data_IF_323217458172
#
_entry.id   IF_323217458172
#
_cell.length_a   1.000
_cell.length_b   1.000
_cell.length_c   1.000
_cell.angle_alpha   90.00
_cell.angle_beta   90.00
_cell.angle_gamma   90.00
#
_symmetry.space_group_name_H-M   'P 1'
#
loop_
_entity.id
_entity.type
_entity.pdbx_description
1 polymer ?
#
# COMPACT_ATOMS: atom_id res chain seq x y z
N UNK A 1 27.08 55.19 -26.92
CA UNK A 1 28.71 54.94 -26.83
C UNK A 1 28.73 53.67 -25.61
N UNK A 2 30.01 52.82 -25.87
CA UNK A 2 29.51 51.58 -25.08
C UNK A 2 29.53 51.11 -24.05
N UNK A 3 28.78 49.89 -24.00
CA UNK A 3 29.53 48.22 -23.14
C UNK A 3 29.44 48.91 -21.19
N UNK A 4 29.16 48.12 -21.13
CA UNK A 4 28.45 46.77 -20.09
C UNK A 4 28.57 45.89 -19.34
N UNK A 5 28.09 45.29 -18.68
CA UNK A 5 28.02 43.88 -19.08
C UNK A 5 27.07 43.44 -17.98
N UNK A 6 26.68 41.45 -17.87
CA UNK A 6 26.27 41.10 -16.57
C UNK A 6 26.32 40.01 -16.27
N UNK A 7 25.86 39.42 -15.21
CA UNK A 7 26.49 38.45 -13.96
C UNK A 7 26.70 37.51 -13.52
N UNK A 8 27.07 37.28 -12.44
CA UNK A 8 26.99 35.49 -11.86
C UNK A 8 25.89 35.16 -10.91
N UNK A 9 25.69 33.89 -10.36
CA UNK A 9 24.79 33.60 -9.86
C UNK A 9 25.78 32.30 -8.96
N UNK A 10 24.44 32.01 -7.59
CA UNK A 10 24.74 31.02 -7.30
C UNK A 10 26.12 30.19 -6.53
N UNK A 11 25.82 29.19 -5.87
CA UNK A 11 26.75 28.16 -4.44
C UNK A 11 26.71 29.11 -2.96
N UNK A 12 26.75 27.92 -1.90
CA UNK A 12 26.09 27.10 -1.82
C UNK A 12 26.91 26.30 -0.24
N UNK A 13 26.08 25.96 0.64
CA UNK A 13 25.89 25.65 1.86
C UNK A 13 27.57 26.01 2.74
N UNK A 14 27.33 25.64 4.35
CA UNK A 14 28.19 25.25 5.40
C UNK A 14 28.23 26.46 6.30
N UNK A 15 28.43 26.82 8.18
CA UNK A 15 28.66 25.40 8.14
C UNK A 15 27.50 26.07 9.76
N UNK A 16 27.30 25.64 11.01
CA UNK A 16 27.27 25.44 12.51
C UNK A 16 26.97 26.48 13.16
N UNK A 17 25.82 26.31 13.60
CA UNK A 17 25.68 26.80 14.93
C UNK A 17 26.56 27.31 16.17
N UNK A 18 25.61 27.81 16.85
CA UNK A 18 26.17 27.93 18.20
C UNK A 18 24.17 28.50 19.09
N UNK A 19 23.67 28.49 19.65
CA UNK A 19 22.93 28.89 21.22
C UNK A 19 22.87 28.06 21.70
N UNK A 20 23.37 27.87 22.88
CA UNK A 20 22.77 26.46 24.07
C UNK A 20 22.30 27.21 25.32
N UNK A 21 21.84 26.71 26.26
CA UNK A 21 21.33 26.78 27.66
C UNK A 21 20.04 27.72 27.77
N UNK A 22 18.98 27.07 28.59
CA UNK A 22 19.30 25.47 28.76
C UNK A 22 17.61 25.32 29.91
N UNK A 23 17.54 23.96 29.84
CA UNK A 23 16.56 23.10 30.90
C UNK A 23 17.86 22.27 32.08
N UNK A 24 17.71 22.37 32.76
CA UNK A 24 18.68 21.43 33.81
C UNK A 24 17.55 20.70 34.62
N UNK A 25 17.58 19.13 34.09
CA UNK A 25 17.38 18.28 35.08
C UNK A 25 18.37 16.93 34.89
N UNK A 26 18.98 17.01 36.46
CA UNK A 26 19.97 16.19 36.60
C UNK A 26 19.68 14.88 36.65
N UNK A 27 20.55 13.63 36.50
CA UNK A 27 20.84 12.69 35.93
C UNK A 27 21.70 11.90 37.15
N UNK A 28 21.09 10.82 37.67
CA UNK A 28 21.61 10.46 38.91
C UNK A 28 21.65 9.44 38.93
N UNK A 29 23.59 9.09 39.02
CA UNK A 29 24.54 8.10 38.69
C UNK A 29 24.65 6.69 39.81
N UNK A 30 22.99 6.32 40.12
CA UNK A 30 23.17 5.37 41.31
C UNK A 30 24.43 4.08 40.55
N UNK A 31 25.38 3.75 41.30
CA UNK A 31 26.15 3.06 40.92
C UNK A 31 25.98 1.21 41.35
N UNK A 32 25.16 0.29 41.43
CA UNK A 32 25.13 -0.84 41.65
C UNK A 32 25.87 -1.72 41.42
N UNK A 33 27.05 -1.86 42.91
CA UNK A 33 27.75 -2.83 43.28
C UNK A 33 27.45 -3.66 44.52
N UNK A 34 26.95 -4.90 44.16
CA UNK A 34 26.32 -6.10 45.08
C UNK A 34 26.68 -7.30 44.63
N UNK A 35 27.64 -8.01 44.69
CA UNK A 35 27.69 -9.52 44.53
C UNK A 35 27.26 -10.53 45.64
N UNK A 36 26.42 -10.86 45.92
CA UNK A 36 25.89 -11.55 46.39
C UNK A 36 25.30 -13.10 45.98
N UNK A 37 26.13 -14.22 47.05
CA UNK A 37 25.60 -15.36 46.46
C UNK A 37 24.47 -16.34 47.52
N UNK A 38 23.02 -16.80 46.63
CA UNK A 38 22.29 -17.26 47.33
C UNK A 38 22.28 -18.49 47.10
N UNK A 39 21.92 -19.72 48.04
CA UNK A 39 22.32 -21.07 48.02
C UNK A 39 21.41 -21.57 47.43
N UNK A 40 21.44 -22.94 46.85
CA UNK A 40 20.81 -23.85 46.60
C UNK A 40 20.01 -24.00 47.34
N UNK A 41 18.50 -23.99 47.77
CA UNK A 41 17.52 -24.62 48.57
C UNK A 41 16.78 -25.43 47.74
N UNK A 42 15.80 -26.63 48.21
CA UNK A 42 15.71 -27.54 47.31
C UNK A 42 14.10 -27.67 47.68
N UNK A 43 13.44 -27.32 46.06
CA UNK A 43 11.91 -27.90 45.48
C UNK A 43 10.59 -27.78 46.60
N UNK A 44 9.79 -26.99 46.17
CA UNK A 44 8.23 -26.93 46.12
C UNK A 44 7.70 -27.29 45.10
N UNK A 45 6.51 -28.36 44.50
CA UNK A 45 6.31 -27.72 43.36
C UNK A 45 5.12 -26.74 42.75
N UNK A 46 4.73 -26.43 44.26
CA UNK A 46 3.70 -25.51 44.07
C UNK A 46 3.73 -24.22 43.49
N UNK A 47 4.96 -23.73 43.67
CA UNK A 47 5.83 -22.47 42.55
C UNK A 47 5.66 -22.74 41.46
N UNK A 48 5.73 -23.71 40.66
CA UNK A 48 5.56 -24.02 38.96
C UNK A 48 4.32 -22.79 38.47
N UNK A 49 3.74 -23.08 39.53
CA UNK A 49 2.24 -22.57 38.97
C UNK A 49 2.03 -20.72 38.94
N UNK A 50 2.84 -20.35 40.30
CA UNK A 50 3.06 -18.42 40.37
C UNK A 50 4.58 -18.09 39.53
N UNK A 51 5.04 -19.09 38.90
CA UNK A 51 6.37 -18.42 37.90
C UNK A 51 5.36 -18.39 36.71
N UNK A 52 4.57 -18.88 36.27
CA UNK A 52 3.84 -19.32 35.02
C UNK A 52 2.83 -18.44 35.07
N UNK A 53 2.33 -17.56 35.90
CA UNK A 53 1.39 -16.42 35.88
C UNK A 53 2.86 -14.97 36.35
N UNK A 54 3.70 -14.80 36.18
CA UNK A 54 4.50 -13.97 36.72
C UNK A 54 5.39 -13.53 35.23
N UNK A 55 5.77 -14.94 34.61
CA UNK A 55 6.32 -14.89 33.25
C UNK A 55 5.14 -14.07 32.45
N UNK A 56 4.09 -14.19 32.34
CA UNK A 56 2.89 -13.23 31.98
C UNK A 56 3.24 -11.92 31.86
N UNK A 57 4.10 -11.20 32.70
CA UNK A 57 4.23 -9.98 32.76
C UNK A 57 4.92 -9.27 32.21
N UNK A 58 6.77 -10.22 32.36
CA UNK A 58 7.95 -9.16 31.42
C UNK A 58 7.37 -9.16 30.36
N UNK A 59 8.06 -7.81 29.45
CA UNK A 59 7.81 -7.76 27.91
C UNK A 59 8.82 -8.45 27.52
N UNK A 60 9.72 -8.93 27.83
CA UNK A 60 10.90 -9.82 27.24
C UNK A 60 10.45 -11.37 27.40
N UNK A 61 11.40 -12.34 26.99
CA UNK A 61 11.46 -13.85 27.52
C UNK A 61 12.43 -13.65 28.68
N UNK A 62 12.75 -15.68 28.77
CA UNK A 62 13.52 -16.00 29.56
C UNK A 62 15.12 -15.99 29.49
N UNK A 63 15.48 -15.52 28.09
CA UNK A 63 16.59 -15.25 27.60
C UNK A 63 16.89 -13.87 26.91
N UNK A 64 15.94 -13.08 27.50
CA UNK A 64 16.35 -11.83 27.32
C UNK A 64 15.77 -10.96 26.08
N UNK A 65 15.23 -11.18 25.31
CA UNK A 65 14.85 -11.44 24.04
C UNK A 65 13.47 -10.20 24.13
N UNK A 66 13.30 -9.58 23.29
CA UNK A 66 12.25 -8.53 23.39
C UNK A 66 10.84 -9.72 22.29
N UNK A 67 11.26 -9.79 21.11
CA UNK A 67 10.27 -10.39 20.54
C UNK A 67 10.38 -12.18 20.49
N UNK A 68 8.97 -12.85 21.06
CA UNK A 68 8.96 -13.96 21.38
C UNK A 68 7.81 -14.11 20.40
N UNK A 69 8.96 -15.17 19.74
CA UNK A 69 8.46 -16.09 18.28
C UNK A 69 6.99 -16.69 17.97
N UNK A 70 6.38 -16.91 19.39
CA UNK A 70 5.25 -17.31 19.07
C UNK A 70 4.32 -17.07 19.47
N UNK A 71 4.41 -15.83 19.99
CA UNK A 71 3.88 -14.69 20.86
C UNK A 71 3.35 -13.41 19.30
N UNK A 72 4.64 -13.15 18.44
CA UNK A 72 4.93 -12.09 17.88
C UNK A 72 4.53 -12.18 16.33
N UNK A 73 5.99 -13.01 15.89
CA UNK A 73 6.20 -13.80 15.01
C UNK A 73 5.19 -14.38 13.92
N UNK A 74 4.80 -15.70 15.02
CA UNK A 74 4.06 -16.71 14.63
C UNK A 74 2.77 -16.31 13.87
N UNK A 75 1.80 -15.67 14.32
CA UNK A 75 0.83 -14.68 14.05
C UNK A 75 1.13 -14.03 13.22
N UNK A 76 1.94 -13.22 12.72
CA UNK A 76 2.14 -12.75 11.01
C UNK A 76 2.17 -13.69 9.67
N UNK A 77 3.02 -14.29 10.16
CA UNK A 77 3.15 -15.46 9.35
C UNK A 77 2.19 -16.24 8.53
N UNK A 78 1.25 -16.88 9.99
CA UNK A 78 0.13 -17.53 9.44
C UNK A 78 -1.20 -16.40 8.91
N UNK A 79 -0.81 -15.18 8.52
CA UNK A 79 -1.86 -14.13 8.62
C UNK A 79 -1.54 -14.13 7.21
N UNK A 80 -0.40 -13.53 6.56
CA UNK A 80 0.00 -12.92 5.50
C UNK A 80 0.60 -14.19 4.46
N UNK A 81 1.36 -15.03 5.17
CA UNK A 81 2.59 -16.19 4.07
C UNK A 81 1.76 -17.40 4.30
N UNK A 82 1.16 -17.65 5.28
CA UNK A 82 0.61 -19.50 4.88
C UNK A 82 -0.20 -19.40 3.68
N UNK A 83 -1.31 -18.32 3.49
CA UNK A 83 -1.85 -18.65 2.35
C UNK A 83 -1.24 -19.00 1.29
N UNK A 84 -0.14 -18.42 0.74
CA UNK A 84 0.95 -18.98 -0.51
C UNK A 84 2.10 -19.46 -0.31
N UNK A 85 2.48 -20.04 0.77
CA UNK A 85 3.83 -20.30 1.51
C UNK A 85 3.73 -21.20 2.78
N UNK A 86 2.60 -22.28 2.47
CA UNK A 86 2.14 -23.11 3.65
C UNK A 86 2.58 -24.42 2.77
N UNK A 87 2.15 -25.63 3.55
CA UNK A 87 1.68 -26.62 3.32
C UNK A 87 1.18 -27.48 2.07
N UNK A 88 -0.03 -26.55 2.04
CA UNK A 88 -1.25 -26.67 0.97
C UNK A 88 -0.56 -25.82 -0.79
N UNK A 89 -0.19 -24.62 -0.30
CA UNK A 89 0.53 -24.02 -1.07
C UNK A 89 1.91 -23.27 -1.00
N UNK A 90 2.88 -23.97 -1.83
CA UNK A 90 4.18 -23.63 -1.53
C UNK A 90 4.91 -23.13 -2.64
N UNK A 91 4.73 -21.74 -2.78
CA UNK A 91 5.22 -21.21 -4.04
C UNK A 91 6.44 -20.64 -3.96
N UNK A 92 7.18 -20.68 -5.10
CA UNK A 92 9.08 -20.65 -5.56
C UNK A 92 9.38 -21.75 -4.79
N UNK A 93 8.93 -22.78 -4.42
CA UNK A 93 9.26 -24.46 -3.77
C UNK A 93 9.72 -23.39 -1.74
N UNK A 94 9.34 -22.24 -1.70
CA UNK A 94 9.62 -21.62 -0.43
C UNK A 94 8.36 -22.12 0.84
N UNK A 95 8.42 -22.42 1.80
CA UNK A 95 7.60 -22.56 3.42
C UNK A 95 7.56 -21.99 4.29
N UNK A 96 6.80 -21.01 4.15
CA UNK A 96 6.95 -20.13 5.76
C UNK A 96 6.34 -20.88 7.51
N UNK A 97 6.48 -22.15 6.96
CA UNK A 97 6.16 -23.11 8.15
C UNK A 97 7.16 -24.09 8.07
N UNK A 98 8.70 -23.88 7.46
CA UNK A 98 9.78 -24.72 7.58
C UNK A 98 10.53 -23.95 8.22
N UNK A 99 11.62 -23.80 8.98
CA UNK A 99 12.37 -23.59 9.66
C UNK A 99 13.66 -23.78 8.58
N UNK A 100 14.12 -24.73 8.04
CA UNK A 100 15.11 -24.51 7.05
C UNK A 100 14.99 -23.89 5.32
N UNK A 101 13.51 -23.94 5.42
CA UNK A 101 13.09 -23.04 3.97
C UNK A 101 13.23 -21.32 4.50
N UNK A 102 13.00 -20.87 5.64
CA UNK A 102 13.08 -19.82 5.89
C UNK A 102 14.67 -19.40 6.33
N UNK A 103 15.27 -20.38 7.12
CA UNK A 103 16.64 -20.31 7.22
C UNK A 103 17.30 -19.74 5.94
N UNK A 104 17.23 -19.85 4.91
CA UNK A 104 17.61 -19.72 3.51
C UNK A 104 17.72 -18.36 2.91
N UNK A 105 16.39 -17.77 3.61
CA UNK A 105 16.40 -16.36 3.45
C UNK A 105 16.53 -15.36 4.56
N UNK A 106 16.76 -16.08 5.51
CA UNK A 106 17.18 -15.26 6.93
C UNK A 106 18.20 -15.55 7.60
N UNK A 107 19.18 -14.00 7.68
CA UNK A 107 20.91 -14.54 8.30
C UNK A 107 20.66 -13.83 10.04
N UNK A 108 20.68 -14.78 10.73
CA UNK A 108 20.41 -14.98 12.06
C UNK A 108 21.61 -13.54 12.28
N UNK A 109 20.82 -12.50 12.82
CA UNK A 109 21.24 -10.91 13.61
C UNK A 109 21.95 -10.63 12.57
N UNK A 110 21.65 -10.43 10.80
CA UNK A 110 22.17 -9.41 10.13
C UNK A 110 20.83 -9.64 8.74
N UNK A 111 20.10 -7.90 9.57
CA UNK A 111 18.76 -7.37 8.62
C UNK A 111 19.49 -6.99 7.17
N UNK A 112 20.80 -6.95 6.86
CA UNK A 112 21.20 -6.38 5.50
C UNK A 112 21.35 -7.83 4.78
N UNK A 113 21.91 -8.57 5.46
CA UNK A 113 22.15 -9.69 4.47
C UNK A 113 20.92 -10.78 4.84
N UNK A 114 20.03 -10.11 4.96
CA UNK A 114 18.43 -10.89 5.16
C UNK A 114 17.54 -10.99 3.58
N UNK A 115 17.62 -11.77 2.49
CA UNK A 115 16.54 -11.54 1.76
C UNK A 115 15.44 -11.12 2.17
N UNK A 116 14.94 -12.26 2.99
CA UNK A 116 13.45 -12.28 3.18
C UNK A 116 13.22 -10.83 3.38
N UNK A 117 13.88 -9.79 4.24
CA UNK A 117 13.38 -8.61 4.62
C UNK A 117 13.77 -7.60 3.87
N UNK A 118 14.95 -7.98 2.91
CA UNK A 118 15.13 -6.38 1.83
C UNK A 118 14.33 -6.33 0.76
N UNK A 119 14.21 -8.14 -0.13
CA UNK A 119 14.23 -8.28 -1.12
C UNK A 119 12.90 -8.61 -1.75
N UNK A 120 12.19 -8.90 -0.34
CA UNK A 120 10.46 -9.52 -0.76
C UNK A 120 9.67 -8.45 0.49
N UNK A 121 10.21 -8.27 1.92
CA UNK A 121 9.03 -7.75 2.47
C UNK A 121 9.38 -6.09 2.21
N UNK A 122 10.10 -5.75 2.06
CA UNK A 122 10.76 -4.17 2.05
C UNK A 122 10.72 -4.02 0.44
N UNK A 123 10.20 -4.75 -0.81
CA UNK A 123 10.22 -4.72 -2.18
C UNK A 123 9.59 -3.77 -2.33
N UNK A 124 9.80 -2.86 -3.55
CA UNK A 124 8.73 -1.86 -4.29
C UNK A 124 8.55 -2.31 -5.36
N UNK A 125 9.51 -3.75 -6.12
CA UNK A 125 8.31 -4.00 -7.56
C UNK A 125 7.65 -4.89 -7.14
N UNK A 126 6.30 -4.80 -7.77
CA UNK A 126 5.33 -5.69 -7.20
C UNK A 126 5.14 -7.03 -7.15
N UNK A 127 6.11 -7.86 -8.06
CA UNK A 127 6.20 -9.21 -8.34
C UNK A 127 6.86 -9.67 -7.62
N UNK A 128 8.14 -9.08 -6.87
CA UNK A 128 8.80 -9.29 -6.13
C UNK A 128 8.32 -9.05 -4.13
N UNK A 129 7.41 -8.12 -4.07
CA UNK A 129 6.43 -7.72 -3.05
C UNK A 129 5.96 -8.80 -2.46
N UNK A 130 6.27 -8.78 -1.00
CA UNK A 130 5.78 -10.14 -0.52
C UNK A 130 5.09 -9.93 0.65
N UNK A 131 3.68 -9.73 1.26
CA UNK A 131 3.02 -10.13 0.55
C UNK A 131 2.56 -9.43 -0.78
N UNK A 132 2.11 -9.85 -1.89
CA UNK A 132 1.08 -9.49 -2.71
C UNK A 132 0.15 -8.73 -2.73
N UNK A 133 0.25 -7.09 -3.33
CA UNK A 133 -0.60 -6.31 -2.78
C UNK A 133 -2.20 -6.80 -3.23
N UNK A 134 -2.70 -7.29 -4.17
CA UNK A 134 -3.91 -8.17 -4.15
C UNK A 134 -4.05 -9.13 -3.15
N UNK A 135 -2.61 -9.59 -2.15
CA UNK A 135 -3.12 -10.63 -1.18
C UNK A 135 -3.48 -10.10 0.01
N UNK A 136 -3.20 -8.88 0.12
CA UNK A 136 -3.18 -8.07 1.42
C UNK A 136 -1.91 -6.96 2.07
N UNK A 137 -0.98 -7.34 1.36
CA UNK A 137 0.36 -6.73 1.75
C UNK A 137 0.13 -5.03 1.10
N UNK A 138 1.07 -4.04 1.65
CA UNK A 138 2.51 -4.67 2.10
C UNK A 138 2.13 -4.74 3.11
N UNK A 139 2.94 -5.32 3.98
CA UNK A 139 2.67 -5.35 5.93
C UNK A 139 3.05 -3.96 6.53
N UNK A 140 2.34 -3.94 7.69
CA UNK A 140 2.34 -2.71 8.56
C UNK A 140 3.48 -2.48 8.68
N UNK A 141 3.45 -1.04 8.96
CA UNK A 141 5.09 -0.78 10.25
C UNK A 141 5.28 -1.45 11.59
N UNK A 142 4.67 -1.46 11.89
CA UNK A 142 4.95 -2.61 13.03
C UNK A 142 5.07 -4.20 13.34
N UNK A 143 4.53 -4.91 12.18
CA UNK A 143 4.68 -5.79 11.60
C UNK A 143 5.85 -6.24 10.76
N UNK A 144 6.50 -5.32 10.37
CA UNK A 144 7.92 -5.27 9.73
C UNK A 144 9.10 -5.10 10.91
N UNK A 145 8.72 -4.08 11.80
CA UNK A 145 9.38 -3.78 12.99
C UNK A 145 9.22 -5.23 13.52
N UNK A 146 8.37 -5.73 14.01
CA UNK A 146 8.37 -7.17 14.90
C UNK A 146 9.47 -8.15 14.13
N UNK A 147 9.48 -8.38 12.53
CA UNK A 147 10.09 -9.44 11.91
C UNK A 147 11.94 -8.68 12.30
N UNK A 148 11.69 -7.19 12.03
CA UNK A 148 13.33 -6.53 12.07
C UNK A 148 13.43 -7.07 13.19
N UNK A 149 13.25 -7.05 14.47
CA UNK A 149 13.87 -6.75 15.58
C UNK A 149 13.94 -8.52 15.87
N UNK A 150 13.11 -8.91 15.71
CA UNK A 150 13.13 -11.11 15.34
C UNK A 150 14.61 -11.28 14.86
N UNK A 151 14.83 -10.65 13.96
CA UNK A 151 16.13 -11.34 12.74
C UNK A 151 17.47 -10.50 13.78
N UNK A 152 17.45 -9.15 14.17
CA UNK A 152 18.45 -8.27 14.72
C UNK A 152 18.96 -8.81 16.14
N UNK A 153 17.74 -9.71 16.91
CA UNK A 153 17.74 -10.61 18.22
C UNK A 153 17.90 -12.21 17.82
N UNK A 154 18.76 -12.53 16.39
CA UNK A 154 19.16 -13.56 16.12
C UNK A 154 18.01 -14.56 15.13
N UNK A 155 17.27 -14.33 15.60
CA UNK A 155 16.30 -14.59 13.91
C UNK A 155 15.49 -16.29 14.96
N UNK A 156 15.77 -16.07 16.03
CA UNK A 156 15.15 -17.20 17.09
C UNK A 156 14.15 -17.59 16.57
N UNK A 157 13.91 -19.23 15.89
CA UNK A 157 13.11 -19.95 16.65
C UNK A 157 12.94 -21.10 16.87
N UNK A 158 11.92 -21.38 18.08
CA UNK A 158 12.00 -22.08 19.00
C UNK A 158 11.22 -23.88 18.85
N UNK A 159 11.51 -24.90 19.36
CA UNK A 159 11.33 -26.54 19.11
C UNK A 159 10.03 -26.19 19.18
N UNK A 160 9.19 -25.44 19.90
CA UNK A 160 7.14 -25.42 19.81
C UNK A 160 6.82 -24.26 18.65
N UNK A 161 7.81 -23.50 17.97
CA UNK A 161 7.63 -23.05 17.03
C UNK A 161 5.96 -23.16 16.23
N UNK A 162 5.45 -22.71 15.91
CA UNK A 162 3.84 -23.12 15.64
C UNK A 162 3.15 -22.30 15.16
N UNK A 163 3.99 -22.39 13.74
CA UNK A 163 2.95 -21.06 12.46
C UNK A 163 1.68 -21.94 11.85
N UNK A 164 2.11 -23.21 11.42
CA UNK A 164 0.52 -23.81 11.00
C UNK A 164 -0.35 -24.12 11.23
N UNK A 165 -0.35 -24.16 13.43
CA UNK A 165 -1.23 -24.75 14.10
C UNK A 165 -2.30 -23.70 14.82
N UNK A 166 -3.40 -23.53 14.35
CA UNK A 166 -4.70 -23.17 14.90
C UNK A 166 -4.36 -22.71 16.72
N UNK A 167 -4.00 -20.89 16.85
CA UNK A 167 -3.54 -21.00 18.22
C UNK A 167 -5.37 -20.64 18.64
N UNK A 168 -5.48 -21.60 19.75
CA UNK A 168 -6.65 -21.62 20.74
C UNK A 168 -6.61 -20.57 21.70
N UNK A 169 -5.42 -19.68 22.18
CA UNK A 169 -5.53 -18.58 22.66
C UNK A 169 -5.00 -17.53 21.45
N UNK A 170 -6.10 -16.35 21.55
CA UNK A 170 -5.84 -15.11 21.08
C UNK A 170 -4.62 -14.40 21.35
N UNK A 171 -3.59 -14.56 21.26
CA UNK A 171 -2.39 -13.83 21.43
C UNK A 171 -2.58 -12.64 22.17
N UNK A 172 -2.36 -11.86 22.72
CA UNK A 172 -2.30 -10.39 23.94
C UNK A 172 -2.09 -9.39 22.58
N UNK A 173 -2.55 -8.86 21.55
CA UNK A 173 -1.98 -8.41 20.44
C UNK A 173 -1.40 -7.13 20.98
N UNK A 174 0.19 -7.21 20.99
CA UNK A 174 0.79 -6.05 21.57
C UNK A 174 0.58 -4.88 20.32
N UNK A 175 -0.85 -4.72 19.91
CA UNK A 175 -0.96 -3.40 19.14
C UNK A 175 -0.36 -2.39 19.68
N UNK A 176 0.70 -1.92 19.41
CA UNK A 176 1.16 -0.66 19.04
C UNK A 176 0.56 0.51 18.62
N UNK A 177 -1.06 0.56 18.58
CA UNK A 177 -2.06 1.59 18.27
C UNK A 177 -1.15 3.27 19.10
N UNK A 178 -0.05 3.35 18.48
CA UNK A 178 -0.37 5.00 18.64
C UNK A 178 -1.14 5.61 18.35
N UNK A 179 -1.59 5.77 19.72
CA UNK A 179 -3.57 6.33 19.74
C UNK A 179 -3.82 7.68 18.80
N UNK A 180 -4.15 7.35 17.92
CA UNK A 180 -4.17 8.82 16.78
C UNK A 180 -5.13 9.64 16.88
N UNK A 181 -4.52 11.02 17.55
CA UNK A 181 -5.10 12.40 17.99
C UNK A 181 -6.77 12.13 17.10
N UNK A 182 -7.51 13.11 18.01
CA UNK A 182 -9.23 13.10 17.07
C UNK A 182 -8.70 13.99 15.75
N UNK A 183 -7.67 14.53 15.36
CA UNK A 183 -7.21 14.98 14.17
C UNK A 183 -6.82 13.96 13.22
N UNK A 184 -6.04 12.93 13.88
CA UNK A 184 -5.61 12.10 13.01
C UNK A 184 -6.05 11.05 13.00
N UNK A 185 -7.47 10.22 13.74
CA UNK A 185 -8.45 10.20 13.40
C UNK A 185 -9.75 10.63 12.31
N UNK A 186 -10.21 12.13 12.27
CA UNK A 186 -10.47 12.15 11.31
C UNK A 186 -9.99 12.01 9.95
N UNK A 187 -8.80 12.32 10.06
CA UNK A 187 -7.84 12.53 9.34
C UNK A 187 -8.42 11.05 8.16
N UNK A 188 -7.89 9.97 8.76
CA UNK A 188 -7.78 8.05 8.69
C UNK A 188 -9.49 8.54 8.28
N UNK A 189 -10.40 8.40 8.64
CA UNK A 189 -11.71 8.04 8.58
C UNK A 189 -11.70 9.00 7.08
N UNK A 190 -11.50 10.30 7.24
CA UNK A 190 -11.98 10.83 5.61
C UNK A 190 -11.62 9.81 4.52
N UNK A 191 -10.42 9.36 4.64
CA UNK A 191 -9.64 8.59 3.79
C UNK A 191 -10.85 7.55 2.92
N UNK A 192 -11.12 6.79 4.04
CA UNK A 192 -12.13 5.86 3.55
C UNK A 192 -13.10 6.30 2.40
N UNK A 193 -14.19 7.39 2.52
CA UNK A 193 -14.70 7.92 1.48
C UNK A 193 -13.83 8.45 0.05
N UNK A 194 -12.46 7.76 -0.53
CA UNK A 194 -11.92 8.68 -1.57
C UNK A 194 -12.27 7.46 -2.77
N UNK A 195 -12.63 6.51 -2.60
CA UNK A 195 -13.16 5.21 -3.76
C UNK A 195 -14.90 6.24 -3.99
N UNK A 196 -15.70 6.87 -3.18
CA UNK A 196 -17.19 7.25 -2.92
C UNK A 196 -16.90 8.44 -3.88
N UNK A 197 -15.86 9.42 -3.30
CA UNK A 197 -15.75 10.85 -3.40
C UNK A 197 -15.27 11.17 -5.26
N UNK A 198 -14.52 10.44 -5.79
CA UNK A 198 -13.75 9.87 -7.06
C UNK A 198 -14.92 9.80 -8.31
N UNK A 199 -16.50 9.39 -7.78
CA UNK A 199 -17.37 9.36 -8.82
C UNK A 199 -17.82 10.93 -9.09
N UNK A 200 -17.71 11.71 -8.12
CA UNK A 200 -17.93 13.06 -8.36
C UNK A 200 -17.20 13.85 -9.11
N UNK A 201 -15.79 14.34 -9.45
CA UNK A 201 -14.99 15.00 -10.24
C UNK A 201 -15.06 13.80 -11.53
N UNK A 202 -15.20 12.75 -11.66
CA UNK A 202 -15.28 11.99 -13.01
C UNK A 202 -16.46 12.07 -13.47
N UNK A 203 -17.72 12.21 -12.82
CA UNK A 203 -18.97 12.27 -13.43
C UNK A 203 -18.91 13.80 -14.22
N UNK A 204 -18.56 15.05 -12.88
CA UNK A 204 -19.27 16.39 -13.68
C UNK A 204 -18.42 16.54 -14.50
N UNK A 205 -17.06 16.58 -14.49
CA UNK A 205 -16.11 16.79 -15.78
C UNK A 205 -16.30 16.43 -16.91
N UNK A 206 -16.83 15.07 -17.23
CA UNK A 206 -17.55 13.98 -18.29
C UNK A 206 -18.26 14.70 -18.99
N UNK A 207 -19.29 14.51 -18.02
CA UNK A 207 -20.65 15.15 -18.40
C UNK A 207 -20.58 16.73 -18.38
N UNK A 208 -19.96 17.93 -18.34
CA UNK A 208 -19.79 18.92 -18.78
C UNK A 208 -18.91 18.84 -19.51
N UNK A 209 -17.92 18.44 -20.10
CA UNK A 209 -16.92 17.72 -21.73
C UNK A 209 -18.12 17.37 -22.98
N UNK A 210 -19.26 16.76 -22.79
CA UNK A 210 -20.31 16.11 -23.29
C UNK A 210 -21.10 17.37 -23.97
N UNK A 211 -21.40 17.96 -22.49
CA UNK A 211 -21.89 19.30 -23.02
C UNK A 211 -21.14 20.48 -23.69
N UNK A 212 -20.12 20.49 -24.07
CA UNK A 212 -19.29 21.25 -24.67
C UNK A 212 -19.61 20.91 -26.06
N UNK A 213 -19.66 19.50 -26.37
CA UNK A 213 -19.72 18.59 -27.73
C UNK A 213 -20.89 19.72 -28.47
N UNK A 214 -21.68 18.75 -27.46
CA UNK A 214 -23.09 19.33 -27.73
C UNK A 214 -23.88 20.68 -27.66
N UNK A 215 -23.05 21.35 -27.09
CA UNK A 215 -23.19 22.91 -27.48
C UNK A 215 -22.91 23.44 -28.72
N UNK A 216 -21.79 22.62 -29.36
CA UNK A 216 -21.78 23.02 -30.80
C UNK A 216 -23.14 23.09 -32.02
N UNK A 217 -23.64 21.93 -31.48
CA UNK A 217 -25.11 21.69 -32.32
C UNK A 217 -26.37 22.53 -31.58
N UNK A 218 -26.23 22.26 -30.53
CA UNK A 218 -27.23 23.38 -29.34
C UNK A 218 -26.55 24.76 -28.26
N UNK A 219 -26.29 25.74 -29.29
CA UNK A 219 -25.61 26.60 -28.47
C UNK A 219 -26.28 27.29 -26.94
N UNK A 220 -27.87 26.76 -26.52
CA UNK A 220 -27.87 27.55 -25.30
C UNK A 220 -27.32 26.54 -24.48
N UNK A 221 -27.51 24.90 -24.65
CA UNK A 221 -26.53 24.14 -23.27
C UNK A 221 -25.08 24.21 -23.46
N UNK A 222 -24.25 24.91 -24.25
CA UNK A 222 -23.19 24.88 -24.19
C UNK A 222 -22.22 25.59 -23.28
N UNK A 223 -22.80 26.12 -22.76
CA UNK A 223 -22.05 27.50 -21.79
C UNK A 223 -22.50 27.22 -20.57
N UNK A 224 -23.38 27.52 -20.12
CA UNK A 224 -24.18 27.26 -18.68
C UNK A 224 -23.73 25.85 -17.87
N UNK A 225 -24.23 25.06 -18.45
CA UNK A 225 -23.93 23.32 -18.17
C UNK A 225 -22.68 23.03 -17.90
N UNK A 226 -21.84 23.05 -19.09
CA UNK A 226 -20.72 22.80 -18.85
C UNK A 226 -19.39 23.65 -17.62
N UNK A 227 -19.92 25.18 -17.33
CA UNK A 227 -19.30 26.13 -16.49
C UNK A 227 -19.54 25.56 -15.54
N UNK A 228 -20.94 25.37 -14.81
CA UNK A 228 -21.70 24.07 -13.28
C UNK A 228 -20.72 23.26 -13.40
N UNK A 229 -20.62 22.18 -14.09
CA UNK A 229 -19.73 20.75 -14.09
C UNK A 229 -18.28 21.26 -14.07
N UNK A 230 -17.39 22.07 -14.62
CA UNK A 230 -16.17 22.28 -13.89
C UNK A 230 -16.15 22.97 -12.72
N UNK A 231 -17.19 23.65 -12.23
CA UNK A 231 -16.81 24.79 -10.78
C UNK A 231 -17.23 23.64 -9.93
N UNK A 232 -18.06 22.85 -9.96
CA UNK A 232 -18.02 21.69 -9.03
C UNK A 232 -16.97 20.57 -8.71
N UNK A 233 -17.02 19.90 -10.76
CA UNK A 233 -15.88 19.11 -10.53
C UNK A 233 -14.29 19.74 -10.17
N UNK A 234 -14.07 20.94 -10.33
CA UNK A 234 -12.76 21.48 -9.39
C UNK A 234 -12.60 20.95 -8.48
N UNK A 235 -13.92 21.65 -7.41
CA UNK A 235 -14.46 21.56 -6.31
C UNK A 235 -14.23 20.00 -5.19
N UNK A 236 -14.85 19.14 -6.00
CA UNK A 236 -14.90 17.65 -5.85
C UNK A 236 -13.51 17.25 -6.20
N UNK A 237 -12.95 17.75 -6.80
CA UNK A 237 -11.49 16.95 -7.15
C UNK A 237 -10.70 16.90 -6.15
N UNK A 238 -10.73 18.67 -5.40
CA UNK A 238 -9.88 19.03 -4.65
C UNK A 238 -10.47 17.75 -3.32
N UNK A 239 -11.48 17.61 -2.98
CA UNK A 239 -11.81 16.95 -2.08
C UNK A 239 -11.79 15.72 -2.22
N UNK A 240 -11.48 14.70 -3.06
CA UNK A 240 -11.55 13.44 -3.27
C UNK A 240 -9.76 13.36 -3.57
N UNK A 241 -8.90 14.55 -4.07
CA UNK A 241 -7.44 14.05 -3.84
C UNK A 241 -6.76 14.23 -2.47
N UNK A 242 -7.42 14.91 -1.14
CA UNK A 242 -7.49 15.15 -0.64
C UNK A 242 -7.87 13.89 0.68
N UNK A 243 -8.88 13.52 0.30
CA UNK A 243 -9.31 12.06 0.66
C UNK A 243 -8.49 11.01 0.69
N UNK A 244 -7.95 10.69 -0.45
CA UNK A 244 -6.55 10.46 -1.26
C UNK A 244 -5.40 10.18 -0.72
N UNK A 245 -4.83 11.09 -0.61
CA UNK A 245 -3.48 11.19 0.16
C UNK A 245 -3.80 10.71 1.85
N UNK A 246 -5.34 11.18 2.62
CA UNK A 246 -5.28 10.37 3.51
C UNK A 246 -5.81 8.84 3.85
N UNK A 247 -6.25 8.25 2.80
CA UNK A 247 -6.50 6.85 2.29
C UNK A 247 -4.61 6.02 2.29
N UNK A 248 -4.29 6.62 1.29
CA UNK A 248 -2.96 6.28 0.74
C UNK A 248 -1.92 5.77 2.75
N UNK A 249 -2.02 6.82 3.39
CA UNK A 249 -1.41 6.46 4.79
C UNK A 249 -1.84 5.44 5.35
N UNK A 250 -3.46 5.48 5.69
CA UNK A 250 -3.54 4.15 6.07
C UNK A 250 -3.96 2.67 5.57
N UNK A 251 -3.44 2.53 4.55
CA UNK A 251 -2.85 1.40 3.35
C UNK A 251 -1.14 1.38 3.60
N UNK A 252 -0.69 1.90 4.00
CA UNK A 252 1.04 1.49 4.27
C UNK A 252 1.60 2.30 3.40
N UNK A 253 1.19 3.03 2.27
CA UNK A 253 1.60 3.29 0.94
C UNK A 253 3.52 4.85 1.29
N UNK A 254 3.77 4.35 0.74
CA UNK A 254 5.15 5.59 1.35
C UNK A 254 4.44 7.03 0.60
N UNK A 255 5.04 8.20 1.66
CA UNK A 255 4.99 9.32 1.46
C UNK A 255 5.43 10.23 0.49
N UNK A 256 5.18 11.59 1.10
CA UNK A 256 5.93 12.49 -0.23
C UNK A 256 7.17 12.28 -0.45
N UNK A 257 8.30 11.48 0.24
CA UNK A 257 9.76 11.58 0.19
C UNK A 257 9.66 10.54 -1.02
N UNK A 258 9.05 9.60 -1.56
CA UNK A 258 8.91 8.59 -2.48
C UNK A 258 8.60 8.90 -3.69
N UNK A 259 9.40 8.77 -4.90
CA UNK A 259 9.46 9.46 -5.93
C UNK A 259 10.02 8.03 -7.23
N UNK A 260 9.59 6.79 -7.31
CA UNK A 260 9.55 5.35 -8.10
C UNK A 260 8.61 6.35 -8.98
N UNK A 261 8.69 6.19 -10.47
CA UNK A 261 8.28 6.65 -11.81
C UNK A 261 7.48 5.20 -12.38
N UNK A 262 8.17 4.45 -11.98
CA UNK A 262 7.70 2.80 -12.63
C UNK A 262 6.05 2.14 -12.30
N UNK A 263 6.35 2.44 -10.92
CA UNK A 263 4.94 1.80 -10.37
C UNK A 263 3.58 2.64 -10.87
N UNK A 264 3.01 1.83 -10.67
CA UNK A 264 1.27 3.11 -11.10
C UNK A 264 0.57 3.44 -9.91
N UNK A 265 1.29 3.23 -8.98
CA UNK A 265 0.66 3.99 -7.66
C UNK A 265 1.28 5.62 -7.58
N UNK A 266 2.37 5.64 -8.17
CA UNK A 266 2.96 7.05 -8.63
C UNK A 266 1.93 7.96 -9.74
N UNK A 267 1.59 6.94 -10.65
CA UNK A 267 0.99 7.66 -11.67
C UNK A 267 -0.31 8.04 -11.19
N UNK A 268 -1.08 6.95 -10.81
CA UNK A 268 -2.26 7.71 -10.42
C UNK A 268 -2.69 8.65 -9.17
N UNK A 269 -1.14 8.73 -7.99
CA UNK A 269 -1.39 9.64 -7.74
C UNK A 269 -0.94 10.99 -7.75
N UNK A 270 0.05 11.13 -8.96
CA UNK A 270 0.47 12.38 -9.34
C UNK A 270 -0.55 12.86 -10.53
N UNK A 271 -1.19 12.02 -11.44
CA UNK A 271 -2.43 11.98 -12.24
C UNK A 271 -3.67 12.60 -11.48
N UNK A 272 -4.16 12.35 -10.91
CA UNK A 272 -5.08 12.98 -9.62
C UNK A 272 -4.97 14.29 -9.06
N UNK A 273 -3.54 14.86 -8.80
CA UNK A 273 -2.92 15.54 -8.70
C UNK A 273 -3.33 16.91 -9.70
N UNK A 274 -2.60 16.71 -10.57
CA UNK A 274 -2.73 17.13 -11.98
C UNK A 274 -3.95 16.94 -12.87
N UNK A 275 -5.30 16.56 -12.32
CA UNK A 275 -6.48 16.59 -12.68
C UNK A 275 -6.74 17.70 -12.13
N UNK A 276 -6.80 17.71 -10.47
CA UNK A 276 -7.38 18.52 -9.49
C UNK A 276 -6.80 20.40 -10.02
N UNK A 277 -5.43 20.44 -9.89
CA UNK A 277 -4.76 21.70 -10.33
C UNK A 277 -5.15 22.02 -11.69
N UNK A 278 -4.96 21.40 -12.83
CA UNK A 278 -5.70 21.54 -14.23
C UNK A 278 -6.84 22.00 -14.14
N UNK A 279 -7.93 21.20 -13.14
CA UNK A 279 -9.25 21.53 -13.06
C UNK A 279 -9.60 23.21 -12.54
N UNK A 280 -8.95 23.43 -11.48
CA UNK A 280 -8.94 24.67 -10.67
C UNK A 280 -8.63 25.90 -11.38
N UNK A 281 -7.29 25.31 -12.98
CA UNK A 281 -7.11 26.60 -13.23
C UNK A 281 -7.57 27.02 -15.01
N UNK A 282 -8.19 26.16 -15.33
CA UNK A 282 -9.75 26.43 -16.03
C UNK A 282 -10.84 26.60 -15.81
N UNK A 283 -11.40 26.47 -14.09
CA UNK A 283 -12.39 27.29 -13.54
C UNK A 283 -11.86 28.44 -13.36
N UNK A 284 -10.63 28.99 -13.13
CA UNK A 284 -10.55 30.16 -13.05
C UNK A 284 -10.20 31.18 -14.12
N UNK A 285 -10.08 30.61 -14.98
CA UNK A 285 -10.08 30.70 -16.69
C UNK A 285 -11.02 31.33 -17.70
N UNK A 286 -12.26 30.44 -16.99
CA UNK A 286 -13.48 30.41 -17.37
C UNK A 286 -14.47 31.66 -16.20
N UNK A 287 -14.06 31.95 -14.99
CA UNK A 287 -14.12 32.71 -14.31
C UNK A 287 -13.48 34.29 -14.95
N UNK A 288 -12.41 34.34 -15.69
CA UNK A 288 -12.00 35.51 -15.91
C UNK A 288 -12.38 35.85 -17.50
N UNK A 289 -12.77 34.70 -18.06
CA UNK A 289 -13.31 34.78 -19.21
C UNK A 289 -14.55 35.33 -19.44
N UNK A 290 -15.38 34.77 -18.29
CA UNK A 290 -17.08 35.36 -17.73
C UNK A 290 -16.61 37.14 -17.39
N UNK A 291 -15.79 37.42 -16.42
CA UNK A 291 -15.61 38.96 -15.92
C UNK A 291 -14.70 39.57 -17.30
N UNK A 292 -14.62 39.35 -18.11
CA UNK A 292 -13.69 40.19 -19.52
C UNK A 292 -14.64 40.39 -20.56
N UNK A 293 -15.49 39.46 -20.63
CA UNK A 293 -16.07 39.33 -22.06
C UNK A 293 -15.74 38.50 -22.76
N UNK A 294 -14.38 37.79 -23.05
CA UNK A 294 -13.38 37.13 -23.55
C UNK A 294 -13.72 36.15 -24.25
N UNK A 295 -13.94 36.22 -25.30
CA UNK A 295 -14.28 35.25 -25.81
C UNK A 295 -13.52 34.20 -26.94
N UNK A 296 -12.01 34.68 -26.33
CA UNK A 296 -10.61 33.13 -26.56
C UNK A 296 -10.99 32.85 -25.18
N UNK A 297 -11.00 32.86 -23.71
CA UNK A 297 -10.95 32.82 -22.71
C UNK A 297 -12.28 31.61 -22.46
N UNK A 298 -13.11 31.84 -23.62
CA UNK A 298 -14.47 30.89 -23.44
C UNK A 298 -14.00 29.89 -24.23
N UNK A 299 -13.56 29.41 -25.26
CA UNK A 299 -12.70 28.65 -25.91
C UNK A 299 -11.70 28.11 -25.26
N UNK A 300 -10.66 28.63 -24.40
CA UNK A 300 -9.68 28.00 -23.67
C UNK A 300 -10.51 27.10 -22.63
N UNK A 301 -11.13 27.46 -21.61
CA UNK A 301 -11.60 26.48 -20.65
C UNK A 301 -12.48 25.44 -20.90
N UNK A 302 -13.14 25.53 -22.32
CA UNK A 302 -14.11 24.38 -23.05
C UNK A 302 -13.56 23.23 -23.78
N UNK A 303 -12.76 23.97 -23.71
CA UNK A 303 -11.32 22.76 -24.92
C UNK A 303 -10.60 22.14 -23.30
N UNK A 304 -10.23 23.08 -22.43
CA UNK A 304 -9.41 22.38 -21.32
C UNK A 304 -10.20 21.66 -20.60
N UNK A 305 -12.29 21.62 -20.34
CA UNK A 305 -12.60 20.97 -20.31
C UNK A 305 -13.35 19.60 -20.71
N UNK A 306 -12.59 19.92 -22.09
CA UNK A 306 -12.51 18.42 -22.91
C UNK A 306 -11.12 16.94 -22.53
N UNK A 307 -10.31 17.88 -22.16
CA UNK A 307 -8.94 17.65 -22.09
C UNK A 307 -9.08 17.03 -20.49
N UNK A 308 -9.52 17.55 -19.49
CA UNK A 308 -9.74 17.31 -18.41
C UNK A 308 -10.75 16.44 -18.07
N UNK A 309 -11.43 16.04 -18.74
CA UNK A 309 -12.62 14.66 -19.00
C UNK A 309 -11.62 13.23 -19.53
N UNK A 310 -10.49 13.76 -20.29
CA UNK A 310 -9.41 12.78 -21.29
C UNK A 310 -8.49 12.47 -20.23
N UNK A 311 -8.46 13.12 -19.49
CA UNK A 311 -6.93 12.92 -18.11
C UNK A 311 -8.10 12.25 -17.25
N UNK A 312 -9.04 12.58 -16.26
CA UNK A 312 -9.65 11.99 -15.52
C UNK A 312 -10.12 10.65 -15.93
N UNK A 313 -10.22 9.98 -17.03
CA UNK A 313 -10.54 9.08 -17.91
C UNK A 313 -9.41 7.97 -17.38
N UNK A 314 -8.24 8.81 -17.93
CA UNK A 314 -6.79 7.98 -17.94
C UNK A 314 -6.30 7.66 -16.18
N UNK A 315 -6.53 8.62 -15.54
CA UNK A 315 -6.55 8.23 -14.06
C UNK A 315 -7.17 7.39 -13.57
N UNK A 316 -8.92 7.09 -14.16
CA UNK A 316 -9.63 6.01 -14.08
C UNK A 316 -9.40 5.15 -14.34
N UNK A 317 -8.49 4.94 -15.02
CA UNK A 317 -8.45 3.56 -15.66
C UNK A 317 -6.77 2.98 -14.99
N UNK A 318 -6.04 3.76 -14.21
CA UNK A 318 -5.06 3.24 -13.71
C UNK A 318 -5.76 2.78 -12.08
N UNK A 319 -6.53 3.96 -11.67
CA UNK A 319 -7.39 3.58 -10.29
C UNK A 319 -8.20 2.09 -10.74
N UNK A 320 -8.57 1.74 -11.82
CA UNK A 320 -9.23 -0.01 -11.93
C UNK A 320 -7.96 -1.04 -11.70
N UNK A 321 -7.03 -0.55 -12.78
CA UNK A 321 -5.53 -1.28 -12.25
C UNK A 321 -4.92 -1.98 -11.06
N UNK A 322 -5.07 -0.66 -10.12
CA UNK A 322 -4.55 -0.74 -9.24
C UNK A 322 -5.57 -1.78 -7.78
N UNK A 323 -7.11 -1.76 -8.40
CA UNK A 323 -7.90 -2.39 -7.79
C UNK A 323 -8.20 -3.83 -8.33
N UNK A 324 -7.96 -3.89 -9.73
CA UNK A 324 -8.37 -5.82 -10.36
C UNK A 324 -7.77 -6.14 -11.14
N UNK A 325 -6.33 -5.09 -10.93
CA UNK A 325 -4.80 -6.11 -11.96
C UNK A 325 -4.31 -5.32 -13.11
N UNK A 326 -3.58 -5.73 -13.46
CA UNK A 326 -3.19 -4.96 -15.04
C UNK A 326 -3.82 -5.52 -16.12
N UNK A 327 -4.25 -6.79 -16.06
CA UNK A 327 -5.03 -7.71 -17.06
C UNK A 327 -6.12 -7.10 -17.18
N UNK A 328 -7.02 -6.33 -16.22
CA UNK A 328 -8.52 -6.24 -16.33
C UNK A 328 -9.24 -5.45 -17.04
N UNK A 329 -8.40 -4.55 -18.20
CA UNK A 329 -8.57 -4.06 -19.35
C UNK A 329 -8.48 -4.65 -20.85
N UNK A 330 -7.10 -5.12 -20.73
CA UNK A 330 -6.83 -6.08 -21.66
C UNK A 330 -7.34 -7.14 -22.09
N UNK A 331 -8.08 -7.78 -20.69
CA UNK A 331 -9.20 -8.94 -20.58
C UNK A 331 -10.11 -8.79 -21.27
N UNK A 332 -10.85 -7.51 -20.91
CA UNK A 332 -12.25 -6.95 -21.12
C UNK A 332 -12.00 -6.80 -22.88
N UNK A 333 -10.79 -6.26 -23.83
CA UNK A 333 -10.89 -6.00 -25.00
C UNK A 333 -10.65 -7.62 -25.99
N UNK A 334 -9.85 -8.44 -24.71
CA UNK A 334 -9.68 -9.94 -26.00
C UNK A 334 -10.95 -10.34 -25.76
N UNK A 335 -11.48 -10.53 -24.53
CA UNK A 335 -13.43 -10.73 -24.47
C UNK A 335 -14.66 -10.08 -25.65
N UNK A 336 -14.02 -8.80 -25.61
CA UNK A 336 -14.41 -8.27 -26.82
C UNK A 336 -14.53 -8.40 -28.32
N UNK A 337 -12.92 -8.65 -28.55
CA UNK A 337 -12.64 -9.34 -30.18
C UNK A 337 -12.38 -11.11 -30.09
N UNK A 338 -12.79 -11.70 -29.06
CA UNK A 338 -12.98 -12.46 -29.29
C UNK A 338 -11.73 -13.63 -29.05
N UNK A 339 -10.47 -12.90 -28.47
CA UNK A 339 -9.13 -13.94 -28.33
C UNK A 339 -8.98 -14.12 -26.91
N UNK A 340 -9.73 -14.02 -26.23
CA UNK A 340 -10.09 -14.60 -25.26
C UNK A 340 -9.61 -15.78 -24.76
N UNK A 341 -9.85 -16.95 -25.65
CA UNK A 341 -9.27 -18.40 -26.13
C UNK A 341 -7.31 -17.86 -26.51
N UNK A 342 -6.73 -17.26 -27.03
CA UNK A 342 -5.32 -16.99 -27.06
C UNK A 342 -4.99 -17.14 -26.01
N UNK A 343 -4.32 -18.10 -25.46
CA UNK A 343 -3.33 -18.00 -24.04
C UNK A 343 -2.06 -16.64 -24.40
N UNK A 344 -1.94 -15.61 -23.66
CA UNK A 344 -0.81 -15.32 -23.86
C UNK A 344 -0.18 -15.69 -23.00
N UNK A 345 1.35 -16.73 -23.19
CA UNK A 345 2.20 -17.27 -22.89
C UNK A 345 2.81 -15.11 -22.40
N UNK A 346 2.78 -15.34 -21.28
CA UNK A 346 3.91 -14.39 -20.38
C UNK A 346 5.05 -15.45 -20.65
N UNK A 347 5.99 -14.75 -20.45
CA UNK A 347 7.18 -15.30 -20.93
C UNK A 347 8.35 -16.03 -19.47
N UNK A 348 7.30 -17.05 -19.03
CA UNK A 348 8.10 -17.62 -18.03
C UNK A 348 9.14 -18.37 -18.32
N UNK A 349 10.50 -18.14 -17.24
CA UNK A 349 11.52 -18.81 -18.21
C UNK A 349 11.43 -20.23 -17.91
N UNK A 350 12.27 -21.53 -19.17
CA UNK A 350 11.98 -22.03 -19.69
C UNK A 350 12.09 -23.43 -18.82
N UNK A 351 11.05 -23.56 -17.70
CA UNK A 351 10.98 -25.53 -17.18
C UNK A 351 10.04 -26.18 -16.21
N UNK A 352 8.86 -26.14 -16.86
CA UNK A 352 8.03 -26.99 -16.04
C UNK A 352 6.69 -27.14 -16.96
N UNK A 353 6.66 -28.24 -17.67
CA UNK A 353 5.50 -29.04 -18.56
C UNK A 353 4.35 -29.09 -17.70
N UNK A 354 3.49 -28.55 -16.56
CA UNK A 354 2.29 -28.99 -16.15
C UNK A 354 1.27 -29.39 -16.82
N UNK A 355 1.04 -30.50 -17.83
CA UNK A 355 0.30 -30.82 -18.63
C UNK A 355 -1.04 -31.29 -18.09
N UNK A 356 -1.90 -30.29 -17.57
CA UNK A 356 -3.17 -30.47 -17.82
C UNK A 356 -4.34 -30.93 -18.84
N UNK A 357 -3.74 -31.88 -18.75
CA UNK A 357 -4.90 -32.81 -20.42
C UNK A 357 -6.01 -32.77 -19.92
N UNK A 358 -7.26 -31.69 -20.73
CA UNK A 358 -8.26 -31.25 -20.39
C UNK A 358 -8.91 -32.81 -20.82
N UNK A 359 -9.46 -33.52 -20.28
CA UNK A 359 -10.29 -35.02 -20.54
C UNK A 359 -11.26 -34.75 -21.40
N UNK A 360 -11.77 -34.77 -22.86
CA UNK A 360 -12.63 -34.34 -23.54
C UNK A 360 -13.73 -35.29 -23.37
N UNK A 361 -14.97 -33.96 -22.92
CA UNK A 361 -16.16 -34.97 -22.42
C UNK A 361 -17.25 -35.30 -23.44
N UNK A 362 -17.14 -36.79 -23.18
CA UNK A 362 -17.53 -37.85 -24.08
C UNK A 362 -18.86 -37.66 -23.78
N UNK A 363 -19.58 -37.84 -25.13
CA UNK A 363 -20.78 -37.82 -25.67
C UNK A 363 -21.81 -38.88 -24.87
N UNK A 364 -22.42 -38.03 -23.99
CA UNK A 364 -23.42 -39.09 -22.87
C UNK A 364 -24.26 -39.94 -23.96
N UNK A 365 -24.41 -41.42 -23.77
CA UNK A 365 -25.08 -42.15 -24.43
C UNK A 365 -26.57 -41.82 -24.44
N UNK A 366 -26.99 -41.92 -25.43
CA UNK A 366 -28.99 -41.42 -25.39
C UNK A 366 -29.76 -42.74 -24.77
N UNK A 367 -30.44 -41.75 -24.11
CA UNK A 367 -31.03 -42.83 -22.70
C UNK A 367 -32.50 -44.09 -23.95
N UNK A 368 -32.51 -44.90 -23.88
CA UNK A 368 -33.12 -45.73 -24.35
C UNK A 368 -34.92 -45.70 -23.62
N UNK A 369 -35.48 -45.20 -24.32
CA UNK A 369 -37.12 -45.60 -23.83
C UNK A 369 -37.52 -47.27 -23.05
N UNK A 370 -37.84 -47.49 -22.58
CA UNK A 370 -38.45 -48.22 -22.08
C UNK A 370 -40.04 -48.44 -22.31
N UNK A 371 -40.47 -49.04 -23.12
CA UNK A 371 -41.92 -49.07 -23.38
C UNK A 371 -42.22 -50.21 -22.29
N UNK A 372 -43.32 -50.57 -21.97
CA UNK A 372 -43.88 -51.73 -21.83
C UNK A 372 -44.80 -52.65 -23.05
#
# INVERSE_FOLDING_TARGET
MRRFIVPPRQHVFYMLVTIATGFGIGWDTGAVSGQEAVEQESGDPETAASVSEEISRTAVDGEGRVVVFNRDIAPIFRRHCLDCHGPEDSKADFRIDDVDSVSSYVEAGDLESSAMYVDYLLSEDEDMMMPPPAKGGPLSPGELALIRVWIEEGANWPDDANVAGASTVPAPVITVTQEKTLIGRAWAFQGFFHPATIHFPVALLTFGAIFVVLGWKWPAIGTQIPLACLLFGAVSAVGATMMGWAFATEKGYPGWTHFDMDNEFFWHRWGGMIVTVFSLVMAGVALLGIKRGDSSLDKVWKIGLLVAAGMVGAVGHQGGELTYGKDHYPKAFRILMGTDGEEVTVDDEPGEQVSLQRESAAPQPALVPQNV
#
